data_IF_533679088625
#
_entry.id   IF_533679088625
#
_cell.length_a   1.000
_cell.length_b   1.000
_cell.length_c   1.000
_cell.angle_alpha   90.00
_cell.angle_beta   90.00
_cell.angle_gamma   90.00
#
_symmetry.space_group_name_H-M   'P 1'
#
loop_
_entity.id
_entity.type
_entity.pdbx_description
1 polymer ?
#
# COMPACT_ATOMS: atom_id res chain seq x y z
N UNK A 1 23.83 20.05 -11.02
CA UNK A 1 22.18 20.06 -10.94
C UNK A 1 21.89 18.74 -11.85
N UNK A 2 22.09 18.19 -12.81
CA UNK A 2 21.76 17.12 -13.63
C UNK A 2 22.69 16.08 -13.29
N UNK A 3 23.63 15.86 -12.54
CA UNK A 3 24.50 14.79 -11.45
C UNK A 3 23.71 13.95 -10.35
N UNK A 4 22.89 14.86 -9.78
CA UNK A 4 22.46 14.18 -8.34
C UNK A 4 21.35 13.15 -8.21
N UNK A 5 20.58 13.86 -9.36
CA UNK A 5 19.47 12.99 -9.70
C UNK A 5 19.90 11.51 -10.29
N UNK A 6 20.95 11.57 -10.89
CA UNK A 6 20.88 10.04 -11.68
C UNK A 6 22.00 9.74 -10.23
N UNK A 7 22.37 10.15 -10.07
CA UNK A 7 23.33 9.10 -8.49
C UNK A 7 22.32 8.89 -7.13
N UNK A 8 21.12 9.65 -7.21
CA UNK A 8 20.65 9.29 -6.11
C UNK A 8 18.84 8.94 -6.48
N UNK A 9 18.61 8.83 -7.99
CA UNK A 9 17.19 8.29 -8.30
C UNK A 9 16.31 7.66 -7.71
N UNK A 10 17.13 6.62 -7.16
CA UNK A 10 16.33 5.79 -6.23
C UNK A 10 15.59 6.48 -4.61
N UNK A 11 16.77 7.11 -4.38
CA UNK A 11 16.01 8.21 -3.23
C UNK A 11 15.60 9.26 -3.27
N UNK A 12 15.66 10.30 -4.33
CA UNK A 12 14.47 10.77 -4.93
C UNK A 12 13.54 10.38 -5.59
N UNK A 13 12.99 9.03 -6.10
CA UNK A 13 12.16 8.02 -6.43
C UNK A 13 11.06 8.07 -4.46
N UNK A 14 11.57 7.41 -4.13
CA UNK A 14 11.55 7.21 -2.43
C UNK A 14 10.82 8.55 -2.03
N UNK A 15 11.16 10.05 -2.01
CA UNK A 15 11.13 10.82 -0.96
C UNK A 15 10.10 11.64 -1.64
N UNK A 16 10.10 11.71 -3.45
CA UNK A 16 8.55 12.27 -4.19
C UNK A 16 7.81 11.37 -3.83
N UNK A 17 7.84 9.88 -3.53
CA UNK A 17 6.48 8.92 -3.39
C UNK A 17 6.00 9.75 -1.79
N UNK A 18 6.96 9.24 -0.98
CA UNK A 18 6.26 9.41 0.48
C UNK A 18 5.56 10.88 0.44
N UNK A 19 6.32 11.94 -0.44
CA UNK A 19 5.53 13.40 -0.18
C UNK A 19 4.43 13.27 -0.60
N UNK A 20 4.02 12.49 -1.94
CA UNK A 20 2.96 12.44 -2.42
C UNK A 20 1.46 11.92 -1.61
N UNK A 21 2.16 10.55 -1.08
CA UNK A 21 1.32 9.98 -0.02
C UNK A 21 0.75 10.86 1.07
N UNK A 22 2.14 12.21 1.62
CA UNK A 22 1.68 12.80 2.58
C UNK A 22 0.63 13.78 2.14
N UNK A 23 1.04 14.59 1.00
CA UNK A 23 -0.42 15.21 0.39
C UNK A 23 -1.47 14.70 -0.03
N UNK A 24 -1.53 13.75 -0.58
CA UNK A 24 -3.18 12.83 -0.69
C UNK A 24 -3.34 12.97 0.62
N UNK A 25 -3.06 12.23 2.02
CA UNK A 25 -3.62 12.25 3.39
C UNK A 25 -3.58 13.10 3.87
N UNK A 26 -2.96 14.68 3.29
CA UNK A 26 -3.39 15.70 4.32
C UNK A 26 -5.17 16.26 3.52
N UNK A 27 -5.58 15.92 2.16
CA UNK A 27 -6.50 16.78 1.92
C UNK A 27 -6.73 16.14 -0.14
N UNK A 28 -4.99 17.07 -0.50
CA UNK A 28 -5.28 17.20 -1.65
C UNK A 28 -4.90 15.94 -2.36
N UNK A 29 -6.03 15.04 -2.44
CA UNK A 29 -6.07 13.79 -2.84
C UNK A 29 -5.50 13.61 -4.29
N UNK A 30 -5.99 14.24 -5.14
CA UNK A 30 -5.82 14.11 -6.45
C UNK A 30 -4.33 14.58 -6.99
N UNK A 31 -4.13 15.16 -6.51
CA UNK A 31 -2.77 15.52 -6.68
C UNK A 31 -1.86 14.86 -6.11
N UNK A 32 -1.86 14.44 -4.91
CA UNK A 32 -1.10 13.31 -3.96
C UNK A 32 -0.43 11.76 -4.87
N UNK A 33 -1.66 11.24 -5.49
CA UNK A 33 -2.25 10.25 -6.09
C UNK A 33 -1.08 10.79 -7.14
N UNK A 34 -1.47 11.65 -8.22
CA UNK A 34 -0.75 11.42 -9.50
C UNK A 34 0.52 11.66 -9.40
N UNK A 35 1.33 12.00 -7.66
CA UNK A 35 2.63 11.96 -7.61
C UNK A 35 3.06 11.19 -7.72
N UNK A 36 2.19 10.24 -6.58
CA UNK A 36 2.53 8.68 -5.97
C UNK A 36 2.70 8.22 -7.41
N UNK A 37 2.25 8.17 -8.16
CA UNK A 37 2.04 7.22 -9.06
C UNK A 37 3.80 7.38 -9.97
N UNK A 38 3.58 9.34 -10.39
CA UNK A 38 4.75 9.54 -11.37
C UNK A 38 5.96 9.01 -10.73
N UNK A 39 6.39 8.71 -9.19
CA UNK A 39 7.18 8.73 -8.59
C UNK A 39 7.45 7.18 -8.38
N UNK A 40 6.38 6.66 -8.69
CA UNK A 40 6.23 4.78 -8.66
C UNK A 40 6.68 4.28 -9.85
N UNK A 41 6.54 5.12 -11.09
CA UNK A 41 6.65 4.81 -12.44
C UNK A 41 8.36 5.16 -12.71
N UNK A 42 8.77 6.48 -12.23
CA UNK A 42 9.84 6.71 -12.69
C UNK A 42 11.22 5.68 -11.66
N UNK A 43 10.61 4.76 -10.08
CA UNK A 43 10.98 4.18 -9.77
C UNK A 43 11.18 2.57 -10.04
N UNK A 44 10.40 2.34 -11.16
CA UNK A 44 10.27 1.29 -12.21
C UNK A 44 11.36 1.28 -13.01
N UNK A 45 11.31 2.59 -13.76
CA UNK A 45 12.24 3.44 -14.97
C UNK A 45 13.75 3.03 -14.93
N UNK A 46 13.59 2.73 -13.38
CA UNK A 46 15.28 2.77 -12.78
C UNK A 46 15.65 1.57 -12.36
N UNK A 47 14.46 0.75 -12.60
CA UNK A 47 14.59 -1.17 -12.52
C UNK A 47 14.53 -0.73 -10.64
N UNK A 48 13.81 -0.26 -9.93
CA UNK A 48 13.42 -0.50 -8.89
C UNK A 48 12.71 -1.69 -8.02
N UNK A 49 12.72 -2.40 -7.70
CA UNK A 49 11.90 -3.55 -7.11
C UNK A 49 12.05 -3.71 -5.19
N UNK A 50 12.45 -3.26 -4.95
CA UNK A 50 11.91 -3.64 -3.09
C UNK A 50 11.73 -2.24 -2.96
N UNK A 51 11.19 -2.72 -1.56
CA UNK A 51 9.80 -1.79 -1.53
C UNK A 51 8.66 -1.73 -2.20
N UNK A 52 8.57 -2.27 -3.89
CA UNK A 52 7.31 -1.73 -4.86
C UNK A 52 6.07 -2.47 -4.04
N UNK A 53 5.85 -3.55 -3.49
CA UNK A 53 4.42 -3.97 -3.22
C UNK A 53 4.23 -2.87 -1.66
N UNK A 54 5.16 -2.52 -1.42
CA UNK A 54 4.45 -1.50 -0.29
C UNK A 54 4.16 -0.13 -0.80
N UNK A 55 4.91 0.52 -1.92
CA UNK A 55 4.36 1.85 -2.85
C UNK A 55 3.28 1.51 -3.46
N UNK A 56 2.78 0.12 -3.81
CA UNK A 56 1.36 -0.17 -4.54
C UNK A 56 0.35 -0.71 -3.64
N UNK A 57 0.57 -0.62 -2.35
CA UNK A 57 -0.34 -0.74 -1.22
C UNK A 57 -0.62 0.74 -0.77
N UNK A 58 0.35 1.21 -0.46
CA UNK A 58 -0.15 2.99 0.18
C UNK A 58 -1.27 3.94 -1.28
N UNK A 59 -0.54 3.50 -2.51
CA UNK A 59 -0.93 4.14 -3.30
C UNK A 59 -2.82 3.61 -3.85
N UNK A 60 -2.63 2.14 -4.21
CA UNK A 60 -3.95 1.61 -3.48
C UNK A 60 -5.01 1.97 -2.34
N UNK A 61 -4.21 2.08 -1.35
CA UNK A 61 -4.97 2.89 -0.35
C UNK A 61 -5.64 4.08 -0.56
N UNK A 62 -4.87 4.75 -1.07
CA UNK A 62 -5.45 6.22 -1.45
C UNK A 62 -6.06 6.58 -2.19
N UNK A 63 -6.15 5.66 -3.55
CA UNK A 63 -7.30 5.58 -4.48
C UNK A 63 -8.65 5.27 -4.09
N UNK A 64 -8.65 4.12 -3.06
CA UNK A 64 -9.70 3.44 -2.26
C UNK A 64 -10.54 4.19 -1.60
N UNK A 65 -9.46 5.06 -0.90
CA UNK A 65 -10.09 6.40 0.09
C UNK A 65 -10.68 7.19 -1.24
N UNK A 66 -10.32 7.16 -2.12
CA UNK A 66 -10.76 8.53 -3.21
C UNK A 66 -11.83 8.26 -4.35
N UNK A 67 -11.63 6.56 -4.39
CA UNK A 67 -13.06 6.34 -5.20
C UNK A 67 -13.00 4.92 -5.12
N UNK A 68 -14.05 4.41 -4.95
CA UNK A 68 -14.77 2.80 -5.06
C UNK A 68 -14.72 2.05 -6.21
N UNK A 69 -13.59 2.14 -6.61
CA UNK A 69 -13.36 1.58 -8.08
C UNK A 69 -12.26 0.07 -8.52
N UNK A 70 -12.42 -0.15 -9.45
CA UNK A 70 -11.45 -1.79 -8.96
C UNK A 70 -10.03 -1.36 -9.35
N UNK A 71 -9.70 -0.60 -10.07
CA UNK A 71 -8.43 0.05 -10.04
C UNK A 71 -7.61 -0.54 -8.92
N UNK A 72 -7.56 -0.01 -7.55
CA UNK A 72 -6.77 -0.29 -6.43
C UNK A 72 -7.05 -1.67 -5.83
N UNK A 73 -8.13 -2.58 -6.15
CA UNK A 73 -7.83 -3.77 -6.02
C UNK A 73 -6.94 -4.76 -7.06
N UNK A 74 -6.81 -3.83 -8.01
CA UNK A 74 -5.86 -4.51 -9.23
C UNK A 74 -4.78 -4.59 -8.46
N UNK A 75 -4.23 -3.36 -8.40
CA UNK A 75 -3.17 -2.37 -7.86
C UNK A 75 -2.44 -3.67 -6.18
N UNK A 76 -3.32 -3.86 -5.54
CA UNK A 76 -3.25 -4.37 -4.32
C UNK A 76 -2.67 -5.83 -4.41
N UNK A 77 -4.12 -6.74 -5.53
CA UNK A 77 -3.74 -8.02 -5.41
C UNK A 77 -2.27 -8.51 -6.18
N UNK A 78 -2.10 -7.68 -7.17
CA UNK A 78 -0.82 -7.24 -7.66
C UNK A 78 0.66 -7.31 -6.84
N UNK A 79 0.43 -6.26 -6.01
CA UNK A 79 1.66 -5.81 -5.02
C UNK A 79 1.47 -7.35 -3.87
N UNK A 80 0.57 -8.12 -3.42
CA UNK A 80 0.89 -9.44 -2.76
C UNK A 80 1.37 -10.51 -3.52
N UNK A 81 0.87 -10.70 -5.39
CA UNK A 81 1.49 -12.14 -5.70
C UNK A 81 3.54 -11.63 -5.73
N UNK A 82 3.19 -10.29 -6.37
CA UNK A 82 4.75 -9.75 -6.08
C UNK A 82 5.42 -9.72 -4.94
N UNK A 83 4.63 -9.70 -3.58
CA UNK A 83 5.21 -9.82 -2.56
C UNK A 83 5.96 -10.89 -2.37
N UNK A 84 5.01 -12.46 -2.66
CA UNK A 84 4.99 -13.47 -1.90
C UNK A 84 6.21 -13.82 -3.20
N UNK A 85 6.17 -13.49 -4.26
CA UNK A 85 7.16 -14.14 -5.43
C UNK A 85 8.63 -13.98 -5.01
N UNK A 86 8.73 -12.43 -4.57
CA UNK A 86 10.02 -11.80 -4.30
C UNK A 86 10.62 -12.28 -3.19
N UNK A 87 9.84 -12.88 -2.10
CA UNK A 87 10.00 -12.61 -0.58
C UNK A 87 10.13 -11.76 0.38
N UNK A 88 9.44 -10.64 -0.51
CA UNK A 88 9.65 -9.10 0.53
C UNK A 88 8.57 -9.26 1.15
N UNK A 89 8.51 -10.01 2.56
CA UNK A 89 7.41 -10.10 3.15
C UNK A 89 7.27 -8.96 4.37
N UNK A 90 7.82 -8.29 4.67
CA UNK A 90 7.95 -7.58 5.83
C UNK A 90 6.90 -6.82 5.96
N UNK A 91 5.99 -6.41 4.63
CA UNK A 91 4.63 -5.59 4.44
C UNK A 91 3.62 -6.37 4.31
N UNK A 92 3.41 -7.84 4.41
CA UNK A 92 2.69 -8.61 3.97
C UNK A 92 1.11 -8.79 4.83
N UNK A 93 1.26 -8.19 5.99
CA UNK A 93 -0.05 -8.24 6.76
C UNK A 93 -0.35 -6.76 6.73
N UNK A 94 0.12 -5.36 6.21
CA UNK A 94 -0.09 -4.65 5.76
C UNK A 94 -0.99 -4.69 4.45
N UNK A 95 -0.33 -5.37 3.48
CA UNK A 95 -0.80 -5.51 2.29
C UNK A 95 -2.27 -5.91 2.33
N UNK A 96 -2.42 -7.38 3.18
CA UNK A 96 -3.83 -8.06 3.20
C UNK A 96 -4.88 -6.98 4.23
N UNK A 97 -3.96 -6.04 4.84
CA UNK A 97 -5.58 -5.32 5.91
C UNK A 97 -5.38 -4.22 5.01
N UNK A 98 -4.69 -3.53 4.12
CA UNK A 98 -5.70 -2.41 3.40
C UNK A 98 -6.75 -3.22 2.26
N UNK A 99 -6.43 -4.60 1.68
CA UNK A 99 -7.24 -5.71 0.79
C UNK A 99 -8.66 -5.62 1.50
N UNK A 100 -8.37 -5.96 2.86
CA UNK A 100 -10.09 -5.65 3.93
C UNK A 100 -10.86 -4.10 3.75
N UNK A 101 -10.31 -3.32 3.62
CA UNK A 101 -10.23 -1.73 3.96
C UNK A 101 -11.26 -1.52 2.48
N UNK A 102 -10.16 -2.05 1.08
CA UNK A 102 -10.59 -1.71 -0.01
C UNK A 102 -12.23 -2.34 -0.13
N UNK A 103 -12.27 -4.17 0.14
CA UNK A 103 -13.63 -4.76 0.49
C UNK A 103 -14.65 -4.38 1.13
N UNK A 104 -14.03 -3.98 2.48
CA UNK A 104 -15.32 -3.18 3.47
C UNK A 104 -15.74 -1.29 2.38
N UNK A 105 -15.37 -0.76 1.77
CA UNK A 105 -15.64 0.22 1.11
C UNK A 105 -16.66 0.02 -0.12
N UNK A 106 -16.36 -1.48 -0.18
CA UNK A 106 -17.38 -1.64 -1.45
C UNK A 106 -18.50 -2.60 -0.80
N UNK A 107 -18.45 -2.38 0.20
CA UNK A 107 -19.75 -3.04 1.52
C UNK A 107 -19.40 -4.68 0.66
N UNK A 108 -18.15 -5.58 1.03
CA UNK A 108 -18.17 -6.90 1.09
C UNK A 108 -17.23 -7.06 2.27
N UNK A 109 -18.39 -7.37 3.72
CA UNK A 109 -17.78 -7.29 4.86
C UNK A 109 -17.47 -9.30 4.99
N UNK A 110 -17.46 -9.84 3.85
CA UNK A 110 -17.21 -11.56 4.17
C UNK A 110 -15.76 -11.23 3.86
N UNK A 111 -15.80 -10.64 2.43
CA UNK A 111 -14.11 -10.41 2.65
C UNK A 111 -13.22 -9.61 3.17
N UNK A 112 -13.80 -8.67 3.83
CA UNK A 112 -13.03 -7.55 4.55
C UNK A 112 -12.54 -8.45 5.75
N UNK A 113 -13.40 -9.83 6.34
CA UNK A 113 -13.23 -10.27 7.74
C UNK A 113 -12.18 -10.82 7.55
N UNK A 114 -11.82 -11.79 6.40
CA UNK A 114 -11.40 -13.01 5.85
C UNK A 114 -9.95 -12.08 5.78
N UNK A 115 -9.44 -10.71 4.76
CA UNK A 115 -8.55 -10.25 4.61
C UNK A 115 -7.66 -9.76 6.54
N UNK A 116 -8.69 -8.97 7.21
CA UNK A 116 -7.95 -8.44 8.11
C UNK A 116 -7.69 -9.88 9.02
N UNK A 117 -8.46 -10.93 9.09
CA UNK A 117 -7.53 -12.11 10.02
C UNK A 117 -6.09 -12.83 9.71
N UNK A 118 -6.10 -12.40 7.83
CA UNK A 118 -4.96 -13.27 7.03
C UNK A 118 -3.81 -11.49 7.50
N UNK A 119 -4.38 -10.71 7.70
CA UNK A 119 -3.40 -9.67 8.28
C UNK A 119 -2.63 -10.02 9.53
N UNK A 120 -4.16 -9.91 10.30
CA UNK A 120 -3.77 -10.74 12.21
C UNK A 120 -2.48 -11.70 11.95
N UNK A 121 -3.20 -12.97 11.64
CA UNK A 121 -2.28 -13.87 11.59
C UNK A 121 -0.75 -13.72 10.85
N UNK A 122 -0.55 -12.85 9.92
CA UNK A 122 1.04 -12.62 9.36
C UNK A 122 1.81 -11.86 10.03
N UNK A 123 1.07 -10.77 10.90
CA UNK A 123 1.13 -9.78 11.81
C UNK A 123 2.19 -11.09 12.72
N UNK A 124 1.10 -11.63 13.53
CA UNK A 124 1.54 -12.30 14.24
C UNK A 124 3.12 -13.11 14.15
N UNK A 125 2.67 -14.14 12.88
CA UNK A 125 3.81 -15.09 12.57
C UNK A 125 5.18 -14.09 12.49
N UNK A 126 5.25 -12.63 11.43
CA UNK A 126 6.07 -11.93 11.87
C UNK A 126 6.70 -11.34 13.02
N UNK A 127 5.94 -11.25 14.09
CA UNK A 127 6.11 -10.32 15.84
C UNK A 127 5.70 -8.99 15.11
N UNK A 128 5.27 -8.58 14.28
CA UNK A 128 4.80 -6.82 13.88
C UNK A 128 4.09 -6.51 14.87
N UNK A 129 4.13 -6.28 15.95
CA UNK A 129 3.39 -5.77 17.10
C UNK A 129 2.24 -4.19 16.19
N UNK A 130 2.92 -3.48 15.87
CA UNK A 130 2.29 -2.58 15.24
C UNK A 130 1.10 -2.67 13.97
N UNK A 131 1.47 -3.67 13.19
CA UNK A 131 0.70 -4.24 12.43
C UNK A 131 -0.91 -4.97 12.87
N UNK A 132 -0.05 -6.22 13.80
CA UNK A 132 -1.20 -6.34 14.54
C UNK A 132 -2.04 -5.54 15.43
N UNK A 133 -1.77 -4.38 15.96
CA UNK A 133 -2.80 -4.10 16.25
C UNK A 133 -3.66 -2.81 15.37
N UNK A 134 -3.11 -2.99 14.08
CA UNK A 134 -3.62 -2.37 13.37
C UNK A 134 -4.74 -3.18 12.54
N UNK A 135 -4.63 -4.42 12.85
CA UNK A 135 -5.18 -5.44 12.11
C UNK A 135 -6.57 -5.76 12.78
N UNK A 136 -6.00 -5.80 14.28
CA UNK A 136 -7.12 -5.75 15.14
C UNK A 136 -8.77 -4.76 15.27
N UNK A 137 -7.82 -3.22 15.17
CA UNK A 137 -8.09 -1.83 15.02
C UNK A 137 -9.40 -2.13 13.91
N UNK A 138 -8.65 -2.56 12.76
CA UNK A 138 -9.70 -3.26 11.49
C UNK A 138 -11.25 -4.08 11.82
N UNK A 139 -10.67 -5.79 12.25
CA UNK A 139 -11.42 -6.10 12.69
C UNK A 139 -12.73 -5.78 13.60
N UNK A 140 -11.93 -4.93 14.09
CA UNK A 140 -13.12 -4.78 15.54
C UNK A 140 -14.32 -3.16 14.68
N UNK A 141 -13.72 -2.62 13.94
CA UNK A 141 -14.48 -1.43 13.27
C UNK A 141 -15.27 -2.32 12.40
N UNK A 142 -15.31 -3.39 11.67
CA UNK A 142 -16.15 -3.99 10.92
C UNK A 142 -17.33 -4.75 11.74
N UNK A 143 -17.04 -5.17 13.10
CA UNK A 143 -17.96 -5.63 13.80
C UNK A 143 -18.82 -4.94 14.61
N UNK A 144 -17.84 -3.85 14.70
CA UNK A 144 -19.10 -3.09 15.58
C UNK A 144 -19.67 -2.25 14.68
#
# INVERSE_FOLDING_TARGET
LASDRQRFAFWFAWGSFVRGWAQASGGDVTAGIEQMRRALDDYRAIGGRVGRPYFEALLAQQIGRARADGEPITILDRAIADSEQMGELWYAAELHRIQGELAAARNDPETAERCYERALDLSRKQGARSLESRAVASLTKLKG
#
